data_IF_374306188761
#
_entry.id   IF_374306188761
#
_cell.length_a   1.000
_cell.length_b   1.000
_cell.length_c   1.000
_cell.angle_alpha   90.00
_cell.angle_beta   90.00
_cell.angle_gamma   90.00
#
_symmetry.space_group_name_H-M   'P 1'
#
loop_
_entity.id
_entity.type
_entity.pdbx_description
1 polymer ?
#
# COMPACT_ATOMS: atom_id res chain seq x y z
N UNK A 1 -28.58 32.22 43.68
CA UNK A 1 -29.41 30.70 43.95
C UNK A 1 -29.92 29.51 42.89
N UNK A 2 -30.63 30.27 41.05
CA UNK A 2 -31.08 29.50 40.48
C UNK A 2 -29.39 28.63 39.72
N UNK A 3 -28.68 29.74 39.68
CA UNK A 3 -27.40 29.23 38.70
C UNK A 3 -26.48 28.73 39.42
N UNK A 4 -26.45 28.60 40.98
CA UNK A 4 -25.76 28.00 41.65
C UNK A 4 -26.04 26.57 42.13
N UNK A 5 -27.59 26.62 41.51
CA UNK A 5 -28.13 25.01 41.34
C UNK A 5 -28.11 24.48 40.26
N UNK A 6 -28.14 25.19 39.32
CA UNK A 6 -27.58 24.72 37.90
C UNK A 6 -25.98 24.31 37.98
N UNK A 7 -25.32 24.60 38.50
CA UNK A 7 -23.79 24.98 38.64
C UNK A 7 -23.17 23.37 39.38
N UNK A 8 -24.52 23.16 40.38
CA UNK A 8 -24.51 22.05 41.97
C UNK A 8 -24.98 20.91 41.00
N UNK A 9 -25.81 20.64 40.23
CA UNK A 9 -26.25 19.93 39.64
C UNK A 9 -25.63 19.40 38.07
N UNK A 10 -24.47 19.79 37.44
CA UNK A 10 -23.44 20.19 36.72
C UNK A 10 -21.84 18.89 37.07
N UNK A 11 -21.92 19.24 38.55
CA UNK A 11 -21.62 18.81 39.47
C UNK A 11 -21.53 17.50 39.94
N UNK A 12 -23.01 16.82 40.16
CA UNK A 12 -23.56 16.33 40.20
C UNK A 12 -23.79 14.79 39.26
N UNK A 13 -23.67 15.02 38.06
CA UNK A 13 -23.04 13.69 36.89
C UNK A 13 -22.15 13.25 36.80
N UNK A 14 -22.37 12.04 36.79
CA UNK A 14 -21.16 11.33 37.28
C UNK A 14 -20.10 11.58 35.62
N UNK A 15 -18.77 11.22 36.04
CA UNK A 15 -18.28 11.62 34.84
C UNK A 15 -18.30 10.88 33.48
N UNK A 16 -18.91 9.51 33.60
CA UNK A 16 -19.55 8.67 32.73
C UNK A 16 -20.73 9.41 32.04
N UNK A 17 -21.22 9.72 32.65
CA UNK A 17 -22.80 10.25 32.28
C UNK A 17 -22.32 11.63 31.19
N UNK A 18 -21.44 12.49 31.99
CA UNK A 18 -20.77 13.54 31.24
C UNK A 18 -20.00 13.27 29.78
N UNK A 19 -19.28 12.39 30.10
CA UNK A 19 -18.55 11.63 28.99
C UNK A 19 -19.62 11.06 27.87
N UNK A 20 -20.75 10.56 28.00
CA UNK A 20 -21.94 9.85 27.35
C UNK A 20 -22.52 11.19 26.55
N UNK A 21 -22.71 12.00 27.19
CA UNK A 21 -23.28 13.37 26.94
C UNK A 21 -22.78 14.02 25.38
N UNK A 22 -20.76 14.38 26.09
CA UNK A 22 -19.96 15.13 25.05
C UNK A 22 -19.98 14.14 23.84
N UNK A 23 -19.91 12.74 24.01
CA UNK A 23 -19.97 11.82 22.53
C UNK A 23 -21.21 11.83 22.23
N UNK A 24 -22.05 12.02 22.71
CA UNK A 24 -23.45 12.39 21.86
C UNK A 24 -23.43 13.43 21.38
N UNK A 25 -23.31 14.48 21.56
CA UNK A 25 -22.88 15.81 21.01
C UNK A 25 -22.12 15.95 20.05
N UNK A 26 -20.69 15.14 20.10
CA UNK A 26 -19.94 15.15 19.25
C UNK A 26 -20.50 14.08 18.23
N UNK A 27 -20.83 13.21 18.56
CA UNK A 27 -21.73 12.50 16.95
C UNK A 27 -22.56 13.36 16.40
N UNK A 28 -23.52 13.93 17.36
CA UNK A 28 -24.53 15.16 16.24
C UNK A 28 -23.62 16.59 15.85
N UNK A 29 -22.55 16.94 16.38
CA UNK A 29 -21.64 17.48 15.66
C UNK A 29 -20.92 17.11 13.94
N UNK A 30 -20.35 16.12 14.32
CA UNK A 30 -19.87 14.85 13.07
C UNK A 30 -21.23 14.98 11.82
N UNK A 31 -22.23 14.54 12.40
CA UNK A 31 -23.50 14.46 11.21
C UNK A 31 -23.57 15.51 10.75
N UNK A 32 -23.33 17.09 11.36
CA UNK A 32 -24.06 18.26 10.94
C UNK A 32 -22.40 18.53 9.86
N UNK A 33 -21.23 18.01 10.04
CA UNK A 33 -20.39 18.26 9.57
C UNK A 33 -20.48 17.63 8.04
N UNK A 34 -20.88 16.59 8.07
CA UNK A 34 -21.06 15.89 7.12
C UNK A 34 -22.07 16.37 6.18
N UNK A 35 -23.79 16.75 6.93
CA UNK A 35 -24.63 17.29 5.88
C UNK A 35 -24.31 18.49 5.22
N UNK A 36 -23.37 19.38 5.49
CA UNK A 36 -22.66 20.48 5.08
C UNK A 36 -22.16 20.28 4.34
N UNK A 37 -20.86 19.32 4.12
CA UNK A 37 -20.22 18.99 3.25
C UNK A 37 -21.46 18.22 2.19
N UNK A 38 -21.55 17.49 2.11
CA UNK A 38 -22.62 17.15 1.20
C UNK A 38 -23.49 18.10 0.56
N UNK A 39 -23.91 19.40 0.93
CA UNK A 39 -24.67 20.62 0.66
C UNK A 39 -23.59 20.75 -0.32
N UNK A 40 -22.20 21.13 0.24
CA UNK A 40 -21.38 21.82 -0.69
C UNK A 40 -20.66 21.27 -1.84
N UNK A 41 -20.70 20.02 -1.58
CA UNK A 41 -20.35 18.95 -2.82
C UNK A 41 -21.93 18.92 -4.10
N UNK A 42 -22.28 18.94 -3.53
CA UNK A 42 -23.81 19.64 -4.39
C UNK A 42 -24.04 20.77 -5.56
N UNK A 43 -23.53 21.46 -4.32
CA UNK A 43 -23.08 23.05 -4.77
C UNK A 43 -22.10 22.95 -6.23
N UNK A 44 -21.02 22.50 -5.59
CA UNK A 44 -19.74 22.45 -6.32
C UNK A 44 -20.29 21.77 -8.22
N UNK A 45 -20.65 20.61 -7.91
CA UNK A 45 -21.06 19.72 -8.98
C UNK A 45 -22.31 20.93 -9.86
N UNK A 46 -23.04 21.58 -9.15
CA UNK A 46 -23.85 22.32 -9.85
C UNK A 46 -23.04 23.45 -10.32
N UNK A 47 -22.25 23.92 -10.02
CA UNK A 47 -21.60 24.96 -10.41
C UNK A 47 -20.55 24.39 -11.51
N UNK A 48 -20.17 23.20 -11.58
CA UNK A 48 -19.38 22.97 -12.37
C UNK A 48 -20.39 22.51 -13.68
N UNK A 49 -21.35 22.41 -13.56
CA UNK A 49 -22.65 22.30 -14.56
C UNK A 49 -23.08 23.16 -15.07
N UNK A 50 -23.10 24.78 -14.50
CA UNK A 50 -23.35 25.58 -14.93
C UNK A 50 -22.20 26.06 -15.79
N UNK A 51 -20.96 25.96 -15.14
CA UNK A 51 -19.74 26.26 -15.69
C UNK A 51 -19.76 25.81 -17.43
N UNK A 52 -19.67 24.26 -17.44
CA UNK A 52 -19.85 23.59 -18.53
C UNK A 52 -20.78 24.20 -19.30
N UNK A 53 -21.94 24.24 -18.86
CA UNK A 53 -23.15 24.88 -19.90
C UNK A 53 -23.00 26.30 -20.28
N UNK A 54 -22.19 27.04 -20.08
CA UNK A 54 -21.80 28.60 -20.31
C UNK A 54 -20.71 28.79 -21.11
N UNK A 55 -19.72 27.41 -21.27
CA UNK A 55 -19.04 27.53 -21.73
C UNK A 55 -19.45 26.42 -23.01
N UNK A 56 -20.42 25.97 -23.07
CA UNK A 56 -20.77 25.15 -24.66
C UNK A 56 -21.49 26.06 -25.70
N UNK A 57 -22.44 27.20 -24.25
CA UNK A 57 -22.90 28.17 -25.03
C UNK A 57 -22.42 29.15 -25.61
N UNK A 58 -21.21 29.64 -24.89
CA UNK A 58 -20.42 30.60 -25.73
C UNK A 58 -19.29 30.17 -27.05
N UNK A 59 -19.04 28.59 -27.19
CA UNK A 59 -18.39 28.07 -28.27
C UNK A 59 -19.47 27.87 -29.06
N UNK A 60 -21.07 27.58 -28.61
CA UNK A 60 -22.01 27.68 -30.06
C UNK A 60 -22.25 28.99 -30.23
N UNK A 61 -21.86 30.17 -29.76
CA UNK A 61 -22.25 31.62 -29.75
C UNK A 61 -21.05 32.24 -30.80
N UNK A 62 -19.83 31.69 -30.32
CA UNK A 62 -18.35 31.62 -31.32
C UNK A 62 -18.45 31.03 -33.26
N UNK A 63 -19.66 30.36 -33.46
CA UNK A 63 -19.90 29.64 -34.61
C UNK A 63 -20.43 30.63 -35.59
N UNK A 64 -21.69 31.50 -35.00
CA UNK A 64 -22.53 32.74 -35.98
C UNK A 64 -21.54 33.84 -36.39
N UNK A 65 -20.41 33.96 -36.33
CA UNK A 65 -19.28 34.80 -36.95
C UNK A 65 -18.10 34.62 -37.48
N UNK A 66 -18.65 34.11 -38.70
CA UNK A 66 -17.96 34.07 -40.58
C UNK A 66 -18.56 33.53 -41.88
N UNK A 67 -19.63 34.59 -42.55
CA UNK A 67 -19.91 33.49 -43.73
C UNK A 67 -19.08 34.34 -44.73
N UNK A 68 -18.10 33.43 -45.33
CA UNK A 68 -17.15 34.61 -45.92
C UNK A 68 -16.80 33.44 -47.16
N UNK A 69 -17.01 32.85 -48.52
CA UNK A 69 -16.72 32.85 -50.15
C UNK A 69 -15.37 31.63 -49.79
N UNK A 70 -15.72 30.01 -50.06
CA UNK A 70 -15.68 29.50 -51.42
C UNK A 70 -14.01 29.04 -51.37
N UNK A 71 -14.08 27.58 -51.76
CA UNK A 71 -14.27 26.69 -52.94
C UNK A 71 -13.41 24.92 -52.46
N UNK A 72 -13.97 24.34 -52.62
CA UNK A 72 -13.81 22.52 -54.01
C UNK A 72 -12.82 21.68 -52.76
N UNK A 73 -13.04 20.73 -53.34
CA UNK A 73 -12.80 19.04 -53.48
C UNK A 73 -12.16 18.63 -52.49
N UNK A 74 -12.55 17.03 -51.79
CA UNK A 74 -13.07 16.21 -52.62
C UNK A 74 -13.29 14.56 -52.05
N UNK A 75 -13.88 13.80 -51.59
CA UNK A 75 -14.21 12.37 -52.10
C UNK A 75 -13.03 11.56 -51.22
N UNK A 76 -13.89 10.75 -49.86
CA UNK A 76 -13.88 8.94 -50.14
C UNK A 76 -12.95 8.20 -50.14
N UNK A 77 -12.36 7.53 -49.25
CA UNK A 77 -12.25 6.05 -49.41
C UNK A 77 -11.35 4.89 -49.99
N UNK A 78 -10.33 4.23 -49.90
CA UNK A 78 -10.20 3.13 -49.89
C UNK A 78 -8.77 2.80 -49.19
N UNK A 79 -9.18 1.23 -48.83
CA UNK A 79 -8.29 -0.08 -48.01
C UNK A 79 -7.64 -0.75 -49.34
N UNK A 80 -5.97 -0.77 -49.05
CA UNK A 80 -5.66 -2.45 -49.42
C UNK A 80 -4.96 -3.24 -48.45
N UNK A 81 -5.33 -4.04 -48.62
CA UNK A 81 -4.89 -5.30 -47.64
C UNK A 81 -3.35 -6.03 -48.59
N UNK A 82 -2.41 -6.25 -48.32
CA UNK A 82 -1.32 -7.08 -48.32
C UNK A 82 -0.97 -8.27 -47.82
N UNK A 83 -0.63 -9.40 -47.67
CA UNK A 83 -0.58 -10.54 -47.17
C UNK A 83 0.94 -11.24 -47.33
N UNK A 84 1.91 -11.73 -46.87
CA UNK A 84 2.59 -13.03 -47.30
C UNK A 84 2.79 -13.70 -45.99
N UNK A 85 2.80 -15.34 -46.17
CA UNK A 85 3.27 -16.24 -45.72
C UNK A 85 4.42 -16.93 -45.92
N UNK A 86 5.04 -17.65 -44.63
CA UNK A 86 6.31 -18.54 -45.39
C UNK A 86 6.46 -19.25 -43.85
N UNK A 87 6.21 -21.09 -44.48
CA UNK A 87 6.03 -21.98 -43.69
C UNK A 87 7.11 -23.01 -43.50
N UNK A 88 7.32 -23.42 -42.05
CA UNK A 88 7.84 -25.21 -41.82
C UNK A 88 7.61 -25.37 -40.78
N UNK A 89 7.20 -27.05 -41.10
CA UNK A 89 7.24 -28.01 -40.06
C UNK A 89 8.04 -29.13 -39.08
N UNK A 90 7.62 -28.85 -37.64
CA UNK A 90 7.24 -30.26 -37.12
C UNK A 90 8.14 -30.67 -36.36
N UNK A 91 8.33 -32.08 -35.70
CA UNK A 91 7.26 -32.70 -35.06
C UNK A 91 6.96 -32.99 -33.20
N UNK A 92 5.77 -33.24 -32.74
CA UNK A 92 5.73 -34.38 -31.64
C UNK A 92 6.15 -34.51 -30.18
N UNK A 93 5.62 -34.07 -29.41
CA UNK A 93 4.90 -35.13 -28.18
C UNK A 93 6.43 -35.20 -27.10
N UNK A 94 5.89 -35.30 -25.72
CA UNK A 94 5.07 -35.23 -25.00
C UNK A 94 4.80 -34.43 -23.61
N UNK A 95 3.39 -34.42 -23.00
CA UNK A 95 3.99 -33.18 -21.56
C UNK A 95 4.86 -33.74 -20.06
N UNK A 96 5.26 -33.71 -19.31
CA UNK A 96 4.66 -33.35 -18.19
C UNK A 96 4.89 -32.16 -17.64
N UNK A 97 3.90 -31.77 -16.14
CA UNK A 97 4.34 -31.17 -14.68
C UNK A 97 5.50 -29.66 -14.74
N UNK A 98 4.97 -28.21 -14.80
CA UNK A 98 5.67 -27.64 -14.60
C UNK A 98 6.17 -27.24 -12.97
N UNK A 99 6.68 -27.16 -12.55
CA UNK A 99 6.86 -26.72 -10.92
C UNK A 99 7.36 -24.97 -11.53
N UNK A 100 7.36 -24.23 -11.14
CA UNK A 100 6.80 -23.00 -11.10
C UNK A 100 8.52 -22.30 -10.80
N UNK A 101 9.82 -22.50 -11.88
CA UNK A 101 11.08 -21.71 -11.92
C UNK A 101 10.79 -20.46 -11.88
N UNK A 102 11.66 -19.20 -11.53
CA UNK A 102 11.80 -18.15 -10.73
C UNK A 102 11.73 -17.48 -12.07
N UNK A 103 11.07 -16.42 -12.15
CA UNK A 103 11.26 -15.06 -13.47
C UNK A 103 12.29 -14.80 -13.17
N UNK A 104 12.55 -14.42 -14.65
CA UNK A 104 13.80 -13.02 -14.68
C UNK A 104 13.15 -12.59 -15.17
N UNK A 105 13.87 -10.74 -14.03
CA UNK A 105 13.38 -9.86 -14.06
C UNK A 105 14.32 -9.10 -14.87
N UNK A 106 15.61 -9.27 -16.04
CA UNK A 106 16.37 -8.78 -16.79
C UNK A 106 15.82 -8.21 -17.90
N UNK A 107 13.98 -7.91 -18.14
CA UNK A 107 13.32 -7.53 -18.91
C UNK A 107 13.32 -6.26 -18.95
N UNK A 108 13.19 -5.81 -17.57
CA UNK A 108 13.16 -4.04 -17.62
C UNK A 108 14.12 -3.47 -17.30
N UNK A 109 13.91 -2.86 -19.51
CA UNK A 109 15.06 -1.49 -19.22
C UNK A 109 14.08 -1.03 -19.27
N UNK A 110 13.80 0.46 -18.08
CA UNK A 110 13.63 1.78 -17.71
C UNK A 110 14.22 2.81 -18.32
N UNK A 111 14.43 3.42 -19.07
CA UNK A 111 15.13 4.44 -19.55
C UNK A 111 14.86 5.76 -18.35
N UNK A 112 15.96 6.75 -17.75
CA UNK A 112 16.04 7.56 -17.33
C UNK A 112 15.11 8.91 -17.74
N UNK A 113 14.71 8.96 -16.39
CA UNK A 113 13.48 10.52 -16.90
C UNK A 113 14.68 11.81 -17.16
N UNK A 114 14.48 12.51 -18.37
CA UNK A 114 14.95 13.54 -18.86
C UNK A 114 14.35 15.21 -17.80
N UNK A 115 15.58 15.58 -16.88
CA UNK A 115 15.37 16.60 -16.18
C UNK A 115 15.06 17.64 -16.82
N UNK A 116 13.60 18.74 -16.62
CA UNK A 116 13.21 19.62 -17.29
C UNK A 116 13.36 20.87 -15.65
N UNK A 117 13.95 21.50 -16.17
CA UNK A 117 14.46 23.10 -15.50
C UNK A 117 13.20 24.16 -15.49
N UNK A 118 13.19 24.52 -14.24
CA UNK A 118 11.39 24.70 -13.61
C UNK A 118 11.89 26.70 -14.92
N UNK A 119 11.17 27.19 -15.56
CA UNK A 119 10.50 28.58 -16.15
C UNK A 119 9.46 29.00 -15.62
N UNK A 120 9.55 30.28 -15.29
CA UNK A 120 8.61 31.18 -14.65
C UNK A 120 7.18 31.23 -14.80
N UNK A 121 6.18 30.68 -14.67
CA UNK A 121 4.78 31.06 -14.61
C UNK A 121 3.96 30.68 -13.35
N UNK A 122 3.85 31.40 -12.72
CA UNK A 122 2.93 30.89 -11.63
C UNK A 122 0.90 30.90 -12.25
N UNK A 123 0.58 30.23 -11.87
CA UNK A 123 -0.46 30.14 -12.24
C UNK A 123 -1.23 29.51 -11.36
N UNK A 124 -2.20 30.52 -10.37
CA UNK A 124 -3.42 30.74 -9.52
C UNK A 124 -4.22 29.57 -8.65
N UNK A 125 -3.86 28.33 -9.33
CA UNK A 125 -5.33 27.70 -9.67
C UNK A 125 -4.81 26.37 -8.16
N UNK A 126 -3.78 26.72 -7.38
CA UNK A 126 -3.65 25.46 -6.05
C UNK A 126 -4.34 26.21 -5.22
N UNK A 127 -5.49 26.91 -5.16
CA UNK A 127 -6.41 27.06 -3.98
C UNK A 127 -7.20 26.10 -3.69
N UNK A 128 -8.23 25.36 -4.24
CA UNK A 128 -9.90 25.22 -4.23
C UNK A 128 -9.83 23.92 -4.23
N UNK A 129 -8.76 22.89 -3.94
CA UNK A 129 -9.19 21.46 -3.65
C UNK A 129 -8.30 21.38 -2.06
N UNK A 130 -8.35 22.18 -1.27
CA UNK A 130 -8.37 21.56 0.35
C UNK A 130 -9.74 21.09 0.84
N UNK A 131 -9.55 20.01 0.50
CA UNK A 131 -10.24 18.78 1.41
C UNK A 131 -9.69 18.47 2.55
N UNK A 132 -9.86 18.81 3.77
CA UNK A 132 -8.94 19.66 4.62
C UNK A 132 -8.42 17.90 5.58
N UNK A 133 -7.61 17.38 4.95
CA UNK A 133 -6.35 16.53 4.83
C UNK A 133 -5.46 17.58 5.53
N UNK A 134 -5.52 17.29 6.95
CA UNK A 134 -4.21 18.26 7.48
C UNK A 134 -2.54 17.72 6.63
N UNK A 135 -2.13 19.04 6.73
CA UNK A 135 -0.67 18.83 5.91
C UNK A 135 0.01 17.52 6.83
N UNK A 136 -0.37 17.41 7.93
CA UNK A 136 0.38 16.07 8.98
C UNK A 136 0.24 14.61 8.72
N UNK A 137 -1.30 14.70 7.37
CA UNK A 137 -1.13 13.05 7.08
C UNK A 137 -2.22 12.46 7.97
N UNK A 138 -3.00 13.07 9.11
CA UNK A 138 -3.58 12.58 10.35
C UNK A 138 -5.15 12.10 9.14
N UNK A 139 -5.39 11.59 9.47
CA UNK A 139 -6.96 10.75 9.29
C UNK A 139 -8.07 11.41 10.36
N UNK A 140 -8.78 12.21 9.89
CA UNK A 140 -9.98 13.14 10.00
C UNK A 140 -10.89 12.19 11.25
N UNK A 141 -10.86 11.06 11.10
CA UNK A 141 -11.66 10.58 12.29
C UNK A 141 -11.29 11.08 13.74
N UNK A 142 -10.10 10.91 14.22
CA UNK A 142 -9.93 11.65 15.63
C UNK A 142 -8.68 12.35 15.74
N UNK A 143 -8.98 13.39 16.58
CA UNK A 143 -7.87 13.88 16.60
C UNK A 143 -7.70 13.49 18.35
N UNK A 144 -6.78 12.80 18.53
CA UNK A 144 -6.63 12.43 19.84
C UNK A 144 -6.20 13.55 20.89
N UNK A 145 -6.97 13.35 22.13
CA UNK A 145 -7.05 14.11 23.40
C UNK A 145 -5.86 13.98 23.92
N UNK A 146 -4.41 14.19 23.99
CA UNK A 146 -3.07 13.52 25.11
C UNK A 146 -3.83 13.96 26.26
N UNK A 147 -3.38 12.97 27.12
CA UNK A 147 -3.34 13.19 28.58
C UNK A 147 -5.57 13.31 29.25
N UNK A 148 -6.17 12.89 28.33
CA UNK A 148 -7.60 13.20 28.77
C UNK A 148 -8.39 12.01 29.04
N UNK A 149 -8.15 10.71 27.65
CA UNK A 149 -8.65 9.40 27.87
C UNK A 149 -7.62 8.63 28.23
N UNK A 150 -7.79 7.19 28.23
CA UNK A 150 -6.52 6.27 28.15
C UNK A 150 -6.33 5.81 26.79
N UNK A 151 -4.79 5.06 26.88
CA UNK A 151 -4.63 4.77 25.49
C UNK A 151 -4.96 3.79 25.06
N UNK A 152 -5.81 2.98 25.35
CA UNK A 152 -6.86 1.98 25.13
C UNK A 152 -8.05 2.29 24.40
N UNK A 153 -8.51 3.48 24.89
CA UNK A 153 -9.98 4.00 24.85
C UNK A 153 -9.79 4.80 23.50
N UNK A 154 -9.07 5.04 23.22
CA UNK A 154 -8.15 5.60 21.94
C UNK A 154 -8.21 5.12 21.07
N UNK A 155 -7.34 4.11 20.74
CA UNK A 155 -6.50 3.06 19.84
C UNK A 155 -6.95 2.08 19.89
N UNK A 156 -7.86 1.24 20.70
CA UNK A 156 -8.03 -0.27 20.77
C UNK A 156 -9.19 -0.34 18.97
N UNK A 157 -10.32 -1.87 19.49
CA UNK A 157 -10.83 -2.09 18.44
C UNK A 157 -12.30 -1.53 18.47
N UNK A 158 -12.84 -0.91 19.73
CA UNK A 158 -14.16 0.01 19.91
C UNK A 158 -13.96 0.63 19.02
N UNK A 159 -13.12 1.64 19.89
CA UNK A 159 -12.86 3.10 18.90
C UNK A 159 -12.80 2.65 17.30
N UNK A 160 -12.05 1.92 16.70
CA UNK A 160 -12.22 1.18 15.24
C UNK A 160 -13.04 1.00 14.50
N UNK A 161 -14.16 0.21 15.49
CA UNK A 161 -15.50 0.03 15.37
C UNK A 161 -16.16 0.92 14.96
N UNK A 162 -15.97 2.21 16.16
CA UNK A 162 -16.88 2.93 16.14
C UNK A 162 -16.94 4.24 15.05
N UNK A 163 -15.31 4.29 14.61
CA UNK A 163 -14.86 5.31 13.97
C UNK A 163 -15.19 4.55 12.09
N UNK A 164 -15.40 3.09 11.87
CA UNK A 164 -15.33 2.64 10.80
C UNK A 164 -16.89 2.94 10.30
N UNK A 165 -17.99 2.58 11.13
CA UNK A 165 -19.67 2.82 11.33
C UNK A 165 -19.61 4.35 11.28
N UNK A 166 -19.00 5.43 12.01
CA UNK A 166 -18.97 6.37 11.12
C UNK A 166 -18.81 7.06 9.81
N UNK A 167 -17.92 6.45 9.18
CA UNK A 167 -17.10 6.91 7.97
C UNK A 167 -18.17 6.33 7.21
N UNK A 168 -18.55 5.04 6.96
CA UNK A 168 -19.57 4.21 6.45
C UNK A 168 -20.90 5.33 6.13
N UNK A 169 -21.22 5.82 7.47
CA UNK A 169 -22.28 6.83 6.95
C UNK A 169 -22.26 7.79 6.46
N UNK A 170 -20.94 8.71 6.51
CA UNK A 170 -20.33 9.88 6.18
C UNK A 170 -20.43 9.23 4.48
N UNK A 171 -19.67 8.27 4.31
CA UNK A 171 -19.27 7.78 2.82
C UNK A 171 -20.97 7.40 1.99
N UNK A 172 -21.54 6.85 2.56
CA UNK A 172 -23.01 6.97 2.11
C UNK A 172 -23.43 8.27 1.53
N UNK A 173 -23.85 9.37 2.77
CA UNK A 173 -24.10 10.26 2.65
C UNK A 173 -23.80 11.46 1.45
N UNK A 174 -22.44 11.43 1.21
CA UNK A 174 -21.63 11.80 0.24
C UNK A 174 -21.65 10.89 -0.96
N UNK A 175 -21.98 9.80 -1.34
CA UNK A 175 -21.90 9.09 -2.50
C UNK A 175 -20.53 8.34 -2.66
N UNK A 176 -19.60 8.36 -1.91
CA UNK A 176 -18.23 7.97 -2.05
C UNK A 176 -18.50 6.27 -1.68
N UNK A 177 -17.62 5.50 -2.51
CA UNK A 177 -17.58 4.30 -3.08
C UNK A 177 -17.43 3.63 -1.99
N UNK A 178 -16.64 3.83 -0.70
CA UNK A 178 -15.89 3.45 -0.05
C UNK A 178 -15.40 3.78 1.17
N UNK A 179 -15.77 3.46 2.53
CA UNK A 179 -15.45 3.95 3.49
C UNK A 179 -13.85 4.37 3.96
N UNK A 180 -13.19 5.30 4.22
CA UNK A 180 -11.82 5.32 4.36
C UNK A 180 -11.57 5.03 6.24
N UNK A 181 -10.56 4.83 6.28
CA UNK A 181 -10.01 4.49 8.00
C UNK A 181 -8.67 5.55 8.50
N UNK A 182 -7.98 5.24 9.18
CA UNK A 182 -6.84 5.34 9.88
C UNK A 182 -5.78 5.42 9.25
N UNK A 183 -5.84 4.43 7.98
CA UNK A 183 -4.65 3.94 7.22
C UNK A 183 -5.06 4.29 5.87
N UNK A 184 -3.66 5.35 5.70
CA UNK A 184 -4.02 5.23 3.90
C UNK A 184 -3.40 3.82 3.37
N UNK A 185 -2.54 2.73 3.81
CA UNK A 185 -2.43 1.62 3.69
C UNK A 185 -3.56 1.10 3.35
N UNK A 186 -4.11 0.61 3.70
CA UNK A 186 -5.20 0.20 4.21
C UNK A 186 -6.42 0.67 3.11
N UNK A 187 -6.88 1.51 2.98
CA UNK A 187 -7.39 2.20 2.29
C UNK A 187 -7.20 1.95 0.41
N UNK A 188 -5.92 2.24 0.38
CA UNK A 188 -5.29 1.57 -0.81
C UNK A 188 -5.31 0.10 -1.20
N UNK A 189 -4.98 -1.09 -0.01
CA UNK A 189 -5.54 -2.10 -0.67
C UNK A 189 -6.71 -2.80 -0.38
N UNK A 190 -7.96 -2.25 -0.04
CA UNK A 190 -9.23 -2.32 0.07
C UNK A 190 -10.02 -2.00 -1.49
N UNK A 191 -9.60 -0.73 -1.53
CA UNK A 191 -9.85 -0.32 -3.26
C UNK A 191 -9.57 -0.88 -3.54
N UNK A 192 -8.09 -1.15 -4.17
CA UNK A 192 -7.57 -2.04 -5.19
C UNK A 192 -8.01 -3.81 -5.51
N UNK A 193 -8.59 -4.05 -3.69
CA UNK A 193 -9.36 -5.13 -3.96
C UNK A 193 -10.73 -5.20 -4.67
N UNK A 194 -11.03 -4.45 -3.77
CA UNK A 194 -12.29 -4.12 -4.62
C UNK A 194 -12.63 -3.99 -6.25
N UNK A 195 -11.38 -3.29 -6.45
CA UNK A 195 -11.30 -3.22 -8.03
C UNK A 195 -10.71 -4.24 -8.57
N UNK A 196 -9.57 -5.10 -8.52
CA UNK A 196 -9.93 -6.14 -9.18
C UNK A 196 -10.69 -7.42 -8.74
N UNK A 197 -11.07 -7.23 -7.89
CA UNK A 197 -12.83 -8.28 -7.52
C UNK A 197 -13.91 -8.42 -8.91
N UNK A 198 -14.09 -6.89 -8.30
CA UNK A 198 -15.31 -6.68 -9.61
C UNK A 198 -14.99 -6.98 -11.13
N UNK A 199 -13.61 -6.37 -11.21
CA UNK A 199 -13.03 -6.61 -13.13
C UNK A 199 -13.12 -8.21 -13.14
N UNK A 200 -12.59 -9.20 -12.07
CA UNK A 200 -12.40 -10.79 -12.17
C UNK A 200 -13.60 -11.01 -12.17
N UNK A 201 -15.03 -10.83 -11.57
CA UNK A 201 -16.20 -11.03 -11.89
C UNK A 201 -17.04 -10.88 -13.04
N UNK A 202 -16.84 -9.21 -13.44
CA UNK A 202 -17.14 -8.89 -15.68
C UNK A 202 -16.71 -9.93 -15.99
N UNK A 203 -15.26 -10.27 -15.92
CA UNK A 203 -14.36 -11.83 -17.05
C UNK A 203 -14.81 -12.85 -16.69
N UNK A 204 -16.25 -13.27 -15.93
CA UNK A 204 -16.44 -14.79 -15.43
C UNK A 204 -15.96 -15.36 -15.14
N UNK A 205 -15.09 -14.45 -14.05
CA UNK A 205 -14.29 -15.99 -12.94
C UNK A 205 -14.90 -16.18 -12.05
N UNK A 206 -15.21 -17.51 -11.98
CA UNK A 206 -15.86 -18.29 -10.93
C UNK A 206 -15.17 -19.32 -9.47
N UNK A 207 -15.16 -18.59 -8.76
CA UNK A 207 -14.08 -19.28 -7.47
C UNK A 207 -14.93 -21.38 -7.92
N UNK A 208 -15.49 -21.29 -7.67
CA UNK A 208 -16.46 -22.39 -7.19
C UNK A 208 -16.53 -23.92 -8.45
N UNK A 209 -15.83 -23.26 -9.50
CA UNK A 209 -15.88 -23.84 -10.86
C UNK A 209 -14.34 -24.42 -10.73
N UNK A 210 -13.25 -23.19 -10.33
CA UNK A 210 -11.81 -23.58 -10.62
C UNK A 210 -10.70 -24.34 -9.54
N UNK A 211 -10.28 -25.51 -10.23
CA UNK A 211 -9.58 -25.93 -9.17
C UNK A 211 -8.38 -25.60 -8.39
N UNK A 212 -7.53 -24.94 -9.40
CA UNK A 212 -6.15 -24.43 -8.86
C UNK A 212 -5.91 -22.88 -8.65
N UNK A 213 -6.97 -22.03 -8.65
CA UNK A 213 -7.22 -20.64 -8.29
C UNK A 213 -6.19 -20.18 -8.79
N UNK A 214 -5.12 -20.75 -9.75
CA UNK A 214 -3.86 -20.58 -10.51
C UNK A 214 -4.05 -18.72 -10.78
N UNK A 215 -5.00 -18.35 -11.30
CA UNK A 215 -5.87 -17.60 -12.28
C UNK A 215 -5.23 -16.33 -11.63
N UNK A 216 -5.37 -15.92 -10.21
CA UNK A 216 -5.85 -15.11 -9.47
C UNK A 216 -4.01 -14.61 -9.08
N UNK A 217 -3.24 -15.14 -8.69
CA UNK A 217 -2.17 -14.66 -8.54
C UNK A 217 -1.03 -13.72 -9.74
N UNK A 218 -1.24 -13.73 -10.61
CA UNK A 218 -0.48 -12.61 -11.67
C UNK A 218 -1.50 -11.77 -11.31
N UNK A 219 -2.77 -11.32 -11.20
CA UNK A 219 -3.56 -10.05 -11.15
C UNK A 219 -3.37 -9.29 -9.54
N UNK A 220 -2.89 -10.47 -9.10
CA UNK A 220 -2.78 -9.79 -7.69
C UNK A 220 -1.39 -9.36 -7.82
N UNK A 221 -0.29 -9.95 -8.24
CA UNK A 221 1.10 -9.18 -8.40
C UNK A 221 0.89 -8.50 -9.10
N UNK A 222 0.41 -8.25 -9.67
CA UNK A 222 0.39 -6.90 -11.03
C UNK A 222 -0.35 -5.59 -10.00
N UNK A 223 -1.48 -5.90 -9.80
CA UNK A 223 -1.63 -4.63 -8.59
C UNK A 223 -0.93 -4.16 -7.43
N UNK A 224 -0.74 -5.05 -6.98
CA UNK A 224 0.32 -5.05 -5.61
C UNK A 224 1.60 -4.31 -5.80
N UNK A 225 1.98 -4.70 -7.59
CA UNK A 225 3.45 -3.77 -7.91
C UNK A 225 2.88 -2.48 -8.48
N UNK A 226 1.91 -2.33 -8.92
CA UNK A 226 1.97 -1.24 -9.37
C UNK A 226 1.24 -0.11 -7.95
N UNK A 227 0.48 -0.23 -7.17
CA UNK A 227 0.37 0.19 -5.84
C UNK A 227 1.99 0.69 -4.95
N UNK A 228 2.84 -0.25 -5.14
CA UNK A 228 4.10 -0.19 -4.16
C UNK A 228 4.65 0.94 -5.65
N UNK A 229 4.55 0.77 -6.65
CA UNK A 229 5.58 1.82 -7.54
C UNK A 229 5.15 3.07 -7.99
N UNK A 230 3.98 3.29 -8.05
CA UNK A 230 3.39 4.47 -7.49
C UNK A 230 3.39 5.62 -6.39
N UNK A 231 3.70 4.70 -5.41
CA UNK A 231 2.90 5.36 -4.03
C UNK A 231 4.13 5.46 -3.21
N UNK A 232 4.95 4.45 -3.86
CA UNK A 232 6.21 4.65 -2.77
C UNK A 232 7.41 3.98 -3.48
N UNK A 233 7.67 4.69 -4.27
CA UNK A 233 8.98 4.55 -5.37
C UNK A 233 10.32 4.17 -4.46
N UNK A 234 10.43 5.17 -3.42
CA UNK A 234 11.86 4.99 -2.58
C UNK A 234 12.26 3.40 -2.21
N UNK A 235 10.78 2.85 -1.63
CA UNK A 235 11.08 1.28 -0.82
C UNK A 235 10.85 0.21 -2.02
N UNK A 236 11.41 0.26 -3.41
CA UNK A 236 10.74 -0.91 -4.25
C UNK A 236 11.73 -1.67 -4.36
N UNK A 237 12.94 -0.90 -3.89
CA UNK A 237 14.38 -2.34 -3.71
C UNK A 237 13.57 -3.10 -2.67
N UNK A 238 13.29 -2.77 -1.65
CA UNK A 238 12.71 -3.27 -0.24
C UNK A 238 11.77 -4.81 -1.00
N UNK A 239 10.40 -4.36 -2.03
CA UNK A 239 9.85 -5.57 -2.34
C UNK A 239 10.39 -6.24 -3.28
N UNK A 240 11.38 -6.07 -4.80
CA UNK A 240 11.65 -6.34 -5.14
C UNK A 240 13.07 -7.42 -4.85
N UNK A 241 13.79 -7.02 -3.59
CA UNK A 241 15.13 -8.20 -3.19
C UNK A 241 14.67 -9.07 -1.85
N UNK A 242 13.57 -8.63 -1.23
CA UNK A 242 13.04 -9.85 -0.08
C UNK A 242 12.05 -10.28 -1.04
N UNK A 243 11.52 -10.16 -2.04
CA UNK A 243 10.76 -11.14 -2.80
C UNK A 243 9.38 -11.31 -2.11
N UNK A 244 8.52 -10.65 -2.11
CA UNK A 244 7.11 -10.41 -1.73
C UNK A 244 5.63 -11.10 -1.75
N UNK A 245 6.44 -12.22 -2.33
CA UNK A 245 5.31 -13.42 -2.79
C UNK A 245 4.21 -13.66 -1.53
N UNK A 246 4.71 -14.01 -0.53
CA UNK A 246 3.86 -13.86 0.37
C UNK A 246 2.08 -13.28 1.07
N UNK A 247 2.70 -11.96 0.83
CA UNK A 247 1.62 -10.68 0.13
C UNK A 247 0.33 -11.07 -0.76
N UNK A 248 1.11 -11.47 -1.92
CA UNK A 248 0.52 -11.99 -2.98
C UNK A 248 -0.09 -13.39 -2.82
N UNK A 249 0.09 -14.15 -1.82
CA UNK A 249 -0.24 -15.29 -1.54
C UNK A 249 -1.86 -15.08 -0.60
N UNK A 250 -0.88 -14.06 0.60
CA UNK A 250 -2.37 -13.29 1.46
C UNK A 250 -3.50 -12.56 0.77
N UNK A 251 -3.23 -11.94 0.02
CA UNK A 251 -4.12 -11.01 -0.68
C UNK A 251 -5.05 -12.08 -1.46
N UNK A 252 -4.72 -12.56 -2.37
CA UNK A 252 -4.86 -13.90 -3.27
C UNK A 252 -6.31 -15.17 -2.68
N UNK A 253 -5.70 -14.87 -0.88
CA UNK A 253 -6.88 -15.68 -0.15
C UNK A 253 -7.79 -14.99 0.60
N UNK A 254 -7.03 -13.34 0.71
CA UNK A 254 -8.32 -12.48 1.09
C UNK A 254 -9.62 -11.98 0.14
N UNK A 255 -9.37 -11.81 -0.89
CA UNK A 255 -9.87 -12.39 -2.81
C UNK A 255 -11.23 -12.95 -2.61
N UNK A 256 -10.13 -14.61 -2.71
CA UNK A 256 -11.29 -15.53 -2.88
C UNK A 256 -10.53 -16.90 -1.49
N UNK A 257 -11.55 -16.79 -0.17
CA UNK A 257 -11.05 -17.43 0.62
C UNK A 257 -11.56 -19.11 0.66
N UNK A 258 -10.70 -19.70 0.15
CA UNK A 258 -10.66 -21.34 0.24
C UNK A 258 -9.77 -22.11 0.52
N UNK A 259 -9.99 -23.23 0.55
CA UNK A 259 -8.91 -24.46 1.12
C UNK A 259 -7.69 -24.24 0.13
N UNK A 260 -8.35 -24.08 -1.10
CA UNK A 260 -7.01 -24.13 -1.85
C UNK A 260 -5.78 -22.62 -1.69
N UNK A 261 -6.32 -21.58 -1.58
CA UNK A 261 -5.31 -20.38 -1.36
C UNK A 261 -5.07 -20.17 0.16
N UNK A 262 -6.07 -21.07 0.82
CA UNK A 262 -5.18 -21.06 2.25
C UNK A 262 -4.04 -22.00 2.25
N UNK A 263 -4.26 -23.25 1.75
CA UNK A 263 -3.09 -23.62 1.95
C UNK A 263 -1.67 -23.21 1.18
N UNK A 264 -1.98 -22.36 0.26
CA UNK A 264 -0.83 -21.45 0.05
C UNK A 264 -0.21 -20.53 0.88
N UNK A 265 -1.09 -20.15 1.85
CA UNK A 265 -0.07 -19.23 2.83
C UNK A 265 0.87 -20.05 3.99
N UNK A 266 1.81 -19.19 3.72
CA UNK A 266 3.01 -19.62 4.62
C UNK A 266 2.42 -18.83 6.41
N UNK A 267 2.96 -19.92 7.39
CA UNK A 267 2.56 -20.51 8.39
C UNK A 267 2.04 -18.83 8.89
N UNK A 268 3.20 -17.91 8.84
CA UNK A 268 3.84 -16.49 9.37
C UNK A 268 2.55 -15.45 8.93
N UNK A 269 1.69 -15.58 7.67
CA UNK A 269 0.78 -14.94 7.15
C UNK A 269 -0.11 -15.70 7.39
N UNK A 270 -0.63 -16.57 7.66
CA UNK A 270 -1.98 -17.28 7.90
C UNK A 270 -2.53 -16.54 9.30
N UNK A 271 -4.28 -16.32 9.00
CA UNK A 271 -5.09 -15.81 9.75
C UNK A 271 -4.98 -16.10 11.69
N UNK A 272 -4.95 -14.72 12.13
CA UNK A 272 -5.04 -15.20 13.51
C UNK A 272 -6.69 -15.41 13.84
N UNK A 273 -7.27 -15.39 15.18
CA UNK A 273 -8.74 -15.46 15.70
C UNK A 273 -8.72 -14.13 16.16
N UNK A 274 -7.66 -13.41 16.37
CA UNK A 274 -8.47 -12.02 16.27
C UNK A 274 -8.59 -11.72 15.24
N UNK A 275 -7.15 -11.60 14.32
CA UNK A 275 -7.59 -10.82 12.30
C UNK A 275 -9.64 -11.76 11.88
N UNK A 276 -9.91 -12.81 12.45
CA UNK A 276 -10.92 -13.63 11.65
C UNK A 276 -12.34 -12.77 12.90
N UNK A 277 -11.97 -12.22 13.92
CA UNK A 277 -12.82 -11.78 15.23
C UNK A 277 -13.32 -10.51 14.72
N UNK A 278 -11.77 -9.56 14.59
CA UNK A 278 -12.43 -8.31 14.66
C UNK A 278 -11.76 -7.81 13.66
N UNK A 279 -12.57 -6.65 12.93
CA UNK A 279 -12.16 -5.95 12.15
C UNK A 279 -11.04 -4.75 12.37
N UNK A 280 -10.02 -4.63 11.39
CA UNK A 280 -9.19 -3.84 11.59
C UNK A 280 -8.73 -3.12 10.46
N UNK A 281 -7.66 -2.70 10.59
CA UNK A 281 -6.46 -2.06 9.63
C UNK A 281 -5.87 -3.04 8.53
N UNK A 282 -6.33 -2.90 7.47
CA UNK A 282 -5.35 -4.22 6.68
C UNK A 282 -4.09 -4.50 6.10
N UNK A 283 -3.30 -2.88 6.39
CA UNK A 283 -2.07 -2.88 6.72
C UNK A 283 -1.31 -3.96 7.43
N UNK A 284 -1.97 -4.48 8.91
CA UNK A 284 -1.36 -5.06 10.12
C UNK A 284 -1.36 -6.36 8.97
N UNK A 285 -2.39 -6.79 8.46
CA UNK A 285 -2.13 -8.38 7.25
C UNK A 285 -0.87 -8.49 7.13
N UNK A 286 -0.40 -7.77 6.86
CA UNK A 286 1.18 -7.88 5.70
C UNK A 286 2.25 -7.70 6.76
N UNK A 287 2.27 -7.89 8.14
CA UNK A 287 3.03 -8.62 9.37
C UNK A 287 3.22 -9.64 9.70
N UNK A 288 4.72 -10.22 9.57
CA UNK A 288 4.64 -12.01 9.31
C UNK A 288 4.47 -12.08 11.03
N UNK A 289 4.35 -11.74 11.95
CA UNK A 289 3.87 -11.98 13.53
C UNK A 289 2.78 -11.74 13.97
N UNK A 290 2.38 -13.16 14.00
CA UNK A 290 1.21 -13.26 14.59
C UNK A 290 0.45 -12.56 16.04
N UNK A 291 1.59 -12.58 17.15
CA UNK A 291 1.77 -11.61 18.56
C UNK A 291 1.68 -10.53 18.24
N UNK A 292 2.32 -9.20 17.24
CA UNK A 292 2.60 -8.17 16.98
C UNK A 292 1.11 -8.15 16.39
N UNK A 293 0.69 -8.71 15.04
CA UNK A 293 -0.88 -8.21 14.65
C UNK A 293 -1.76 -8.53 15.64
N UNK A 294 -1.62 -9.46 16.59
CA UNK A 294 -2.98 -9.54 17.53
C UNK A 294 -3.05 -8.38 18.47
N UNK A 295 -1.67 -7.83 18.83
CA UNK A 295 -1.46 -6.79 19.90
C UNK A 295 -1.73 -5.75 19.11
N UNK A 296 -1.38 -5.26 18.03
CA UNK A 296 -1.46 -3.77 16.58
C UNK A 296 -3.36 -4.19 16.92
N UNK A 297 -3.96 -5.12 16.71
CA UNK A 297 -5.40 -5.06 16.90
C UNK A 297 -6.18 -4.71 17.70
N UNK A 298 -5.77 -5.61 18.93
CA UNK A 298 -6.42 -5.07 20.23
C UNK A 298 -5.75 -3.61 20.81
N UNK A 299 -4.44 -3.02 20.68
CA UNK A 299 -4.36 -1.87 21.04
C UNK A 299 -4.20 -0.97 20.41
N UNK A 300 -3.66 -1.11 19.00
CA UNK A 300 -3.71 0.26 17.79
C UNK A 300 -4.90 -0.03 16.50
N UNK A 301 -5.85 -0.32 16.63
CA UNK A 301 -6.68 -0.40 15.10
C UNK A 301 -7.21 0.68 14.82
N UNK A 302 -7.86 1.54 15.90
CA UNK A 302 -7.48 2.78 15.66
C UNK A 302 -6.49 3.71 15.62
N UNK A 303 -5.19 4.06 16.17
CA UNK A 303 -4.22 4.59 16.48
C UNK A 303 -4.40 5.39 14.50
N UNK A 304 -4.03 7.09 14.85
CA UNK A 304 -3.62 7.19 13.55
C UNK A 304 -2.16 7.48 12.71
N UNK A 305 -1.72 6.64 13.55
CA UNK A 305 -0.23 6.51 13.18
C UNK A 305 -0.22 5.26 12.41
N UNK A 306 -0.79 4.05 12.61
CA UNK A 306 -0.75 2.65 12.26
C UNK A 306 0.05 2.15 11.40
N UNK A 307 0.11 3.50 9.78
CA UNK A 307 0.82 3.34 9.19
C UNK A 307 2.20 3.40 9.70
N UNK A 308 2.60 4.35 10.08
CA UNK A 308 3.96 4.68 10.83
C UNK A 308 4.71 3.78 11.80
N UNK A 309 3.52 3.20 12.51
CA UNK A 309 4.01 1.73 13.26
C UNK A 309 4.80 0.46 12.44
N UNK A 310 3.45 0.32 11.44
CA UNK A 310 3.88 -0.84 10.56
C UNK A 310 5.22 -0.87 9.85
N UNK A 311 5.55 0.81 9.10
CA UNK A 311 6.70 0.78 8.46
C UNK A 311 7.79 1.18 9.70
N UNK A 312 7.53 1.61 10.33
CA UNK A 312 9.07 1.22 11.72
C UNK A 312 9.53 -0.55 11.84
N UNK A 313 8.00 -0.82 12.07
CA UNK A 313 8.24 -2.53 12.33
C UNK A 313 8.73 -3.65 10.75
N UNK A 314 8.92 -3.03 9.89
CA UNK A 314 9.27 -3.72 8.86
C UNK A 314 10.64 -2.95 8.56
N UNK A 315 10.73 -1.92 8.53
CA UNK A 315 12.13 -1.44 9.30
C UNK A 315 13.07 -1.91 9.86
N UNK A 316 12.55 -2.40 10.96
CA UNK A 316 12.85 -2.95 12.05
C UNK A 316 13.22 -4.84 11.78
N UNK A 317 13.03 -5.46 10.66
CA UNK A 317 13.24 -6.70 10.72
C UNK A 317 14.87 -7.03 10.28
N UNK A 318 15.20 -7.87 11.24
CA UNK A 318 16.94 -8.40 11.20
C UNK A 318 16.66 -9.59 11.13
N UNK A 319 18.49 -9.86 10.44
CA UNK A 319 18.40 -11.36 11.09
C UNK A 319 19.70 -11.40 12.39
N UNK A 320 19.84 -12.68 12.62
CA UNK A 320 20.72 -13.21 13.33
C UNK A 320 22.06 -13.46 12.49
N UNK A 321 23.37 -13.48 12.88
CA UNK A 321 24.86 -14.14 12.38
C UNK A 321 25.87 -14.42 13.28
N UNK A 322 26.81 -14.75 13.19
CA UNK A 322 28.14 -14.57 14.16
C UNK A 322 28.71 -13.78 13.74
N UNK A 323 29.13 -12.32 14.14
CA UNK A 323 30.09 -11.55 13.45
C UNK A 323 31.31 -11.77 12.57
N UNK A 324 32.20 -12.53 13.19
CA UNK A 324 33.11 -13.24 12.47
C UNK A 324 33.10 -13.96 10.69
N UNK A 325 31.57 -13.97 10.41
CA UNK A 325 31.41 -14.92 9.21
C UNK A 325 30.89 -13.56 8.26
N UNK A 326 30.65 -12.46 8.98
CA UNK A 326 30.22 -11.49 8.45
C UNK A 326 31.31 -10.47 8.23
N UNK A 327 32.40 -10.13 9.46
CA UNK A 327 33.72 -9.33 9.45
C UNK A 327 34.62 -9.94 9.60
N UNK A 328 36.12 -9.55 8.57
CA UNK A 328 36.98 -10.51 9.17
C UNK A 328 37.70 -9.76 10.51
N UNK A 329 38.26 -10.95 10.59
CA UNK A 329 39.30 -11.18 12.62
C UNK A 329 38.06 -10.35 13.75
N UNK A 330 36.88 -10.66 13.29
CA UNK A 330 35.53 -10.21 14.37
C UNK A 330 35.32 -11.24 15.53
N UNK A 331 35.54 -11.06 17.01
CA UNK A 331 34.91 -12.15 17.75
C UNK A 331 33.60 -12.77 17.20
N UNK A 332 33.68 -14.21 17.85
CA UNK A 332 32.31 -14.93 17.70
C UNK A 332 31.55 -14.68 18.33
N UNK A 333 30.51 -13.06 18.20
CA UNK A 333 29.95 -12.80 19.07
C UNK A 333 28.21 -12.84 18.07
N UNK A 334 27.20 -13.38 18.77
CA UNK A 334 26.11 -13.12 17.86
C UNK A 334 26.08 -11.32 17.47
N UNK A 335 25.40 -10.89 16.29
CA UNK A 335 25.49 -9.81 16.15
C UNK A 335 23.87 -9.74 15.12
N UNK A 336 23.43 -8.81 15.02
CA UNK A 336 21.97 -8.65 14.43
C UNK A 336 21.98 -7.89 13.06
N UNK A 337 21.69 -7.76 11.85
CA UNK A 337 21.70 -7.13 10.85
C UNK A 337 20.46 -6.92 10.17
N UNK A 338 19.99 -5.66 10.22
CA UNK A 338 18.65 -5.27 9.41
C UNK A 338 18.57 -5.18 7.83
N UNK A 339 17.20 -5.79 7.31
CA UNK A 339 17.89 -6.26 6.11
C UNK A 339 17.18 -4.87 5.11
N UNK A 340 16.88 -3.34 5.84
CA UNK A 340 16.88 -2.65 5.54
C UNK A 340 17.92 -1.32 4.64
N UNK A 341 18.55 -1.74 5.81
CA UNK A 341 20.69 -1.39 5.77
C UNK A 341 21.12 -1.94 4.55
N UNK A 342 21.36 -3.26 4.33
CA UNK A 342 22.08 -3.88 3.54
C UNK A 342 21.36 -3.87 1.76
N UNK A 343 19.75 -3.28 1.95
CA UNK A 343 19.37 -3.19 0.61
C UNK A 343 19.47 -1.56 0.38
N UNK A 344 19.48 -0.54 1.15
CA UNK A 344 20.33 0.61 0.85
C UNK A 344 21.73 0.71 0.28
N UNK A 345 22.33 -0.60 1.23
CA UNK A 345 24.02 -0.09 0.76
C UNK A 345 24.08 -1.07 -0.51
N UNK A 346 23.24 -2.23 -1.20
CA UNK A 346 23.27 -2.60 -2.23
C UNK A 346 22.51 -1.64 -3.71
N UNK A 347 21.81 -0.77 -3.07
CA UNK A 347 21.68 0.69 -4.26
C UNK A 347 22.40 1.27 -4.13
N UNK A 348 23.31 1.74 -3.71
CA UNK A 348 24.26 2.69 -3.83
C UNK A 348 24.96 2.93 -5.31
N UNK A 349 24.94 3.92 -5.85
CA UNK A 349 25.48 3.52 -7.08
C UNK A 349 26.76 3.83 -7.17
N UNK A 350 27.47 2.42 -7.87
CA UNK A 350 28.77 2.46 -8.11
C UNK A 350 29.26 3.09 -9.09
N UNK A 351 29.49 4.65 -9.05
CA UNK A 351 29.73 5.66 -9.99
C UNK A 351 30.54 5.09 -11.17
N UNK A 352 29.71 5.14 -12.47
CA UNK A 352 30.15 4.55 -13.71
C UNK A 352 31.65 4.09 -13.77
N UNK A 353 31.75 2.64 -14.06
CA UNK A 353 33.57 2.17 -14.16
C UNK A 353 33.85 1.55 -12.84
N UNK A 354 32.65 0.62 -11.97
CA UNK A 354 33.49 -0.86 -11.90
C UNK A 354 32.73 -1.61 -12.37
N UNK A 355 33.59 -3.12 -12.84
CA UNK A 355 33.08 -4.28 -12.20
C UNK A 355 32.77 -4.87 -11.33
N UNK A 356 31.17 -5.28 -11.72
CA UNK A 356 31.13 -6.13 -10.46
C UNK A 356 31.37 -7.49 -10.00
N UNK A 357 32.75 -7.44 -9.09
CA UNK A 357 33.63 -7.96 -9.04
C UNK A 357 32.55 -8.79 -7.95
N UNK A 358 32.53 -9.82 -7.80
CA UNK A 358 31.79 -10.70 -7.06
C UNK A 358 32.41 -10.84 -5.91
N UNK A 359 32.18 -9.99 -4.49
CA UNK A 359 32.86 -10.15 -3.37
C UNK A 359 32.64 -11.04 -2.35
N UNK A 360 32.86 -11.45 -1.92
CA UNK A 360 32.83 -12.61 -0.73
C UNK A 360 33.32 -12.05 0.34
N UNK A 361 32.20 -12.87 1.49
CA UNK A 361 31.84 -12.56 3.27
C UNK A 361 33.58 -13.37 3.47
N UNK A 362 33.85 -12.93 4.82
CA UNK A 362 33.63 -12.24 5.44
C UNK A 362 34.66 -10.62 5.07
N UNK A 363 33.79 -9.80 4.98
CA UNK A 363 33.97 -8.10 4.79
C UNK A 363 35.09 -7.34 5.62
N UNK A 364 36.02 -6.84 5.35
CA UNK A 364 36.97 -5.97 6.32
C UNK A 364 37.04 -5.68 7.24
N UNK A 365 35.95 -4.77 7.25
CA UNK A 365 35.10 -4.17 8.50
C UNK A 365 33.73 -3.85 8.12
N UNK A 366 33.17 -2.98 9.36
CA UNK A 366 31.64 -2.81 9.03
C UNK A 366 31.52 -1.76 7.98
N UNK A 367 32.02 -0.71 8.18
CA UNK A 367 31.89 0.35 7.14
C UNK A 367 31.84 -0.34 5.79
N UNK A 368 32.97 -0.85 4.90
CA UNK A 368 33.12 -1.96 4.30
C UNK A 368 31.61 -2.65 3.66
N UNK A 369 31.06 -3.23 4.70
CA UNK A 369 29.97 -4.03 4.58
C UNK A 369 28.71 -3.14 3.99
N UNK A 370 29.18 -2.03 4.79
CA UNK A 370 27.50 -1.19 4.36
C UNK A 370 27.61 0.31 3.70
N UNK A 371 29.05 0.28 2.41
CA UNK A 371 29.43 1.36 1.52
C UNK A 371 29.80 0.73 0.80
N UNK A 372 29.82 -0.84 0.42
CA UNK A 372 30.20 -1.66 -0.64
C UNK A 372 28.92 -2.30 -1.27
N UNK A 373 28.43 -2.19 -2.09
CA UNK A 373 27.68 -2.87 -2.35
C UNK A 373 27.94 -4.35 -3.22
N UNK A 374 29.09 -4.64 -3.65
CA UNK A 374 29.09 -6.36 -3.66
C UNK A 374 29.15 -6.71 -2.31
N UNK A 375 29.60 -6.24 -1.12
CA UNK A 375 29.51 -6.90 0.28
C UNK A 375 28.19 -7.19 0.81
N UNK A 376 27.42 -6.02 0.35
CA UNK A 376 25.85 -5.79 0.72
C UNK A 376 25.70 -7.05 0.25
N UNK A 377 25.79 -7.24 -0.98
CA UNK A 377 24.80 -8.19 -1.94
C UNK A 377 25.25 -9.57 -0.94
N UNK A 378 26.53 -10.04 -0.87
CA UNK A 378 26.85 -11.24 -0.15
C UNK A 378 26.30 -11.58 0.99
N UNK A 379 26.52 -10.46 2.07
CA UNK A 379 25.72 -10.55 3.08
C UNK A 379 24.17 -10.90 3.30
N UNK A 380 23.19 -10.04 2.12
CA UNK A 380 22.19 -10.31 1.82
C UNK A 380 22.03 -11.89 1.43
N UNK A 381 22.18 -12.16 0.59
CA UNK A 381 22.51 -13.98 0.21
C UNK A 381 22.64 -14.87 1.46
N UNK A 382 23.83 -14.16 1.98
CA UNK A 382 24.49 -15.49 3.10
C UNK A 382 23.51 -15.55 3.87
N UNK A 383 22.62 -14.38 4.34
CA UNK A 383 22.06 -14.26 5.73
C UNK A 383 20.27 -14.82 5.05
N UNK A 384 19.99 -15.56 3.83
CA UNK A 384 19.01 -15.58 3.43
C UNK A 384 17.89 -14.70 3.23
N UNK A 385 18.15 -13.50 3.25
CA UNK A 385 17.22 -12.67 3.51
C UNK A 385 16.16 -12.25 2.41
N UNK A 386 16.45 -12.86 1.06
CA UNK A 386 15.81 -13.42 0.09
C UNK A 386 14.82 -14.54 0.17
N UNK A 387 14.97 -15.38 1.17
CA UNK A 387 14.17 -16.24 0.97
C UNK A 387 12.76 -15.91 2.21
N UNK A 388 12.96 -14.54 2.70
CA UNK A 388 11.44 -14.34 3.02
C UNK A 388 11.24 -14.38 4.60
N UNK A 389 10.26 -13.93 4.94
CA UNK A 389 9.46 -14.04 6.69
C UNK A 389 10.51 -14.58 7.72
N UNK A 390 10.50 -15.78 7.13
CA UNK A 390 11.04 -17.06 8.02
C UNK A 390 12.02 -16.66 8.61
N UNK A 391 13.15 -15.92 8.26
CA UNK A 391 14.09 -15.83 8.65
C UNK A 391 14.20 -14.43 9.37
N UNK A 392 13.68 -13.76 9.71
CA UNK A 392 13.45 -12.52 10.29
C UNK A 392 13.01 -12.48 11.37
N UNK A 393 13.37 -11.13 12.21
CA UNK A 393 13.22 -10.99 13.71
C UNK A 393 13.13 -9.81 13.82
N UNK A 394 13.04 -9.46 14.86
CA UNK A 394 12.53 -7.77 15.11
C UNK A 394 13.59 -7.38 16.25
N UNK A 395 14.15 -6.06 15.47
CA UNK A 395 15.26 -4.96 16.27
C UNK A 395 14.51 -4.92 17.70
N UNK A 396 15.54 -5.03 18.55
CA UNK A 396 14.39 -4.26 20.31
C UNK A 396 14.54 -3.02 20.18
N UNK A 397 14.90 -2.16 19.23
CA UNK A 397 14.86 -1.10 18.96
C UNK A 397 12.99 -0.68 18.97
N UNK A 398 12.62 -1.50 17.93
CA UNK A 398 11.28 -1.64 18.06
C UNK A 398 10.43 -1.70 19.56
N UNK A 399 10.56 -2.45 19.74
CA UNK A 399 9.83 -2.34 21.50
C UNK A 399 10.39 -1.29 22.22
N UNK A 400 11.25 -0.92 22.11
CA UNK A 400 11.89 0.63 23.21
C UNK A 400 10.92 1.43 22.95
N UNK A 401 10.15 1.54 21.44
CA UNK A 401 9.57 2.52 20.87
C UNK A 401 8.14 2.13 21.29
N UNK A 402 7.72 0.83 21.04
CA UNK A 402 6.17 0.38 21.09
C UNK A 402 6.60 -1.05 22.29
N UNK A 403 6.09 -0.54 23.37
CA UNK A 403 7.25 -1.58 24.55
C UNK A 403 5.32 -2.56 24.86
N UNK A 404 3.97 -1.96 24.66
CA UNK A 404 2.98 -2.61 24.31
C UNK A 404 2.97 -4.01 23.55
N UNK A 405 3.99 -3.63 22.49
CA UNK A 405 3.48 -5.28 21.26
C UNK A 405 4.61 -5.70 21.77
N UNK A 406 5.41 -5.73 22.73
CA UNK A 406 6.46 -6.62 22.65
C UNK A 406 6.06 -8.06 23.73
N UNK A 407 6.33 -9.41 23.47
CA UNK A 407 5.67 -10.30 23.88
C UNK A 407 6.34 -11.66 24.19
N UNK A 408 6.24 -11.46 25.55
CA UNK A 408 7.52 -12.46 26.53
C UNK A 408 7.16 -14.02 26.09
N UNK A 409 6.11 -14.22 25.60
CA UNK A 409 5.91 -15.75 25.21
C UNK A 409 6.63 -16.19 23.73
N UNK A 410 7.00 -15.35 22.75
CA UNK A 410 7.39 -15.52 21.77
C UNK A 410 9.00 -14.82 21.60
N UNK A 411 9.80 -16.02 20.82
CA UNK A 411 11.38 -15.60 20.73
C UNK A 411 11.17 -14.73 19.03
N UNK A 412 10.39 -13.91 19.52
CA UNK A 412 10.90 -12.88 17.79
C UNK A 412 12.06 -11.64 18.05
N UNK A 413 12.44 -11.17 19.07
CA UNK A 413 13.17 -10.68 19.39
C UNK A 413 14.65 -10.54 18.67
N UNK A 414 15.25 -10.13 18.75
CA UNK A 414 16.91 -10.31 17.93
C UNK A 414 17.50 -9.84 19.16
N UNK A 415 18.74 -10.86 19.24
CA UNK A 415 19.67 -11.22 20.31
C UNK A 415 20.98 -10.60 20.22
N UNK A 416 21.64 -9.84 20.88
CA UNK A 416 23.56 -9.63 20.43
C UNK A 416 23.62 -8.49 19.84
N UNK A 417 24.67 -8.09 19.16
CA UNK A 417 25.02 -6.34 18.74
C UNK A 417 24.53 -5.78 17.65
N UNK A 418 24.08 -4.88 17.34
CA UNK A 418 22.96 -4.33 16.30
C UNK A 418 24.42 -3.84 15.41
N UNK A 419 24.60 -4.68 13.72
CA UNK A 419 25.59 -3.99 12.77
C UNK A 419 24.62 -3.03 12.18
N UNK A 420 25.45 -1.37 12.01
CA UNK A 420 24.52 -0.83 11.12
C UNK A 420 25.21 0.32 10.70
N UNK A 421 24.67 0.88 9.92
CA UNK A 421 25.14 2.09 9.12
C UNK A 421 25.15 3.33 10.03
N UNK A 422 26.13 4.29 9.47
CA UNK A 422 25.42 5.38 10.45
C UNK A 422 24.29 6.10 10.27
N UNK A 423 23.64 6.34 9.37
CA UNK A 423 22.51 6.61 9.02
C UNK A 423 21.30 6.01 8.73
N UNK A 424 20.25 5.47 9.34
CA UNK A 424 19.29 4.20 9.10
C UNK A 424 18.25 5.11 8.54
N UNK A 425 17.46 4.54 7.83
CA UNK A 425 16.41 5.11 6.87
C UNK A 425 15.45 3.83 7.69
N UNK A 426 14.06 4.82 7.68
CA UNK A 426 12.78 4.16 7.79
C UNK A 426 12.31 4.06 6.49
N UNK A 427 11.46 2.55 6.77
CA UNK A 427 10.46 3.14 5.25
C UNK A 427 9.24 3.78 5.10
N UNK A 428 9.03 4.49 3.92
CA UNK A 428 7.86 5.28 4.07
C UNK A 428 6.60 4.71 3.80
N UNK A 429 5.82 5.19 4.19
CA UNK A 429 4.01 5.07 3.84
C UNK A 429 3.05 5.99 3.09
N UNK A 430 2.35 4.90 1.68
CA UNK A 430 1.66 5.81 1.09
C UNK A 430 0.57 7.09 1.37
N UNK A 431 0.60 8.12 0.39
CA UNK A 431 -0.17 9.50 0.76
C UNK A 431 -1.57 8.84 0.64
N UNK A 432 -2.64 9.44 1.47
CA UNK A 432 -4.04 9.13 1.56
C UNK A 432 -4.68 9.06 -0.27
N UNK A 433 -5.22 8.36 -0.03
CA UNK A 433 -6.28 7.98 -1.52
C UNK A 433 -6.81 9.61 -2.16
N UNK A 434 -6.54 9.75 -3.23
CA UNK A 434 -7.33 10.63 -3.92
C UNK A 434 -7.86 10.63 -5.04
N UNK A 435 -8.96 11.63 -5.34
CA UNK A 435 -9.49 10.98 -6.99
C UNK A 435 -8.72 10.34 -7.76
N UNK A 436 -7.28 11.23 -8.45
CA UNK A 436 -6.79 10.85 -9.42
C UNK A 436 -6.28 9.74 -9.16
N UNK A 437 -5.49 8.99 -8.17
CA UNK A 437 -4.65 7.90 -8.16
C UNK A 437 -5.95 6.82 -8.19
N UNK A 438 -7.05 6.87 -7.52
CA UNK A 438 -8.31 5.97 -8.26
C UNK A 438 -8.97 5.62 -9.50
N UNK A 439 -8.58 6.98 -10.52
CA UNK A 439 -9.50 6.79 -11.53
C UNK A 439 -7.89 5.93 -12.24
N UNK A 440 -6.55 6.26 -11.57
CA UNK A 440 -5.40 5.50 -12.15
C UNK A 440 -4.85 3.94 -12.09
N UNK A 441 -5.70 3.83 -10.73
CA UNK A 441 -6.10 2.30 -10.64
C UNK A 441 -6.93 2.04 -11.06
N UNK A 442 -8.33 2.39 -11.54
CA UNK A 442 -9.03 1.82 -12.14
C UNK A 442 -8.61 1.69 -13.72
N UNK A 443 -8.26 2.43 -14.69
CA UNK A 443 -7.77 2.50 -15.55
C UNK A 443 -6.98 1.53 -15.74
N UNK A 444 -5.96 1.10 -15.41
CA UNK A 444 -5.03 0.40 -15.10
C UNK A 444 -5.14 -1.16 -14.95
N UNK A 445 -5.51 -1.58 -13.99
CA UNK A 445 -6.97 -2.35 -14.12
C UNK A 445 -7.29 -2.96 -15.41
N UNK A 446 -8.33 -2.12 -15.57
CA UNK A 446 -9.24 -2.74 -16.74
C UNK A 446 -8.37 -2.49 -17.70
N UNK A 447 -7.65 -1.83 -18.47
CA UNK A 447 -6.07 -1.79 -19.61
C UNK A 447 -5.90 -3.84 -19.41
N UNK A 448 -5.04 -4.21 -18.14
CA UNK A 448 -4.33 -5.08 -18.01
C UNK A 448 -5.06 -6.20 -17.91
N UNK A 449 -5.92 -6.20 -17.63
CA UNK A 449 -6.95 -7.12 -17.58
C UNK A 449 -7.56 -7.80 -19.08
N UNK A 450 -8.04 -6.72 -19.74
CA UNK A 450 -8.46 -6.60 -21.04
C UNK A 450 -7.57 -6.95 -22.14
N UNK A 451 -6.44 -6.50 -22.11
CA UNK A 451 -5.03 -7.35 -22.60
C UNK A 451 -4.09 -8.15 -22.53
N UNK A 452 -5.24 -9.40 -21.27
CA UNK A 452 -4.67 -10.70 -21.28
C UNK A 452 -5.13 -11.34 -21.71
N UNK A 453 -6.90 -10.52 -21.25
CA UNK A 453 -8.04 -11.52 -22.21
C UNK A 453 -7.87 -11.63 -23.75
N UNK A 454 -7.03 -10.63 -24.34
CA UNK A 454 -7.31 -10.43 -26.05
C UNK A 454 -6.05 -11.44 -26.13
N UNK A 455 -4.98 -11.37 -25.71
CA UNK A 455 -4.07 -12.20 -25.76
C UNK A 455 -4.38 -13.52 -25.84
N UNK A 456 -5.12 -13.96 -24.50
CA UNK A 456 -5.46 -15.15 -24.28
C UNK A 456 -6.50 -15.97 -25.78
N UNK A 457 -7.04 -14.92 -26.19
CA UNK A 457 -7.99 -15.70 -26.76
C UNK A 457 -7.49 -15.34 -28.62
N UNK A 458 -6.44 -14.71 -29.01
CA UNK A 458 -5.70 -14.98 -29.57
C UNK A 458 -4.51 -16.27 -29.79
N UNK A 459 -4.56 -16.74 -29.27
CA UNK A 459 -3.48 -18.15 -28.67
C UNK A 459 -4.81 -19.59 -28.83
N UNK A 460 -5.59 -19.53 -29.07
CA UNK A 460 -6.48 -20.80 -29.01
C UNK A 460 -6.89 -21.28 -30.56
N UNK A 461 -6.27 -22.41 -31.00
CA UNK A 461 -6.59 -22.85 -32.12
C UNK A 461 -8.04 -23.19 -32.76
#
# INVERSE_FOLDING_TARGET
MRELSSRVNTDQKSDNERIEELQRENRQLRAQLVDVQARMSRLLANIQGLSDSVSKTLNDTGSQGNKGFEEIEDSSLQLSTYNSKQIYEGPGFPGPSMQLEPFDTSSLKFDPPLAHHPGPGQSEDAFLSSELINVTGTSPLYTQIPNIWSFEYQTGIEPYLTAMAASQESSMALRKDLPISNSPFSDHIKLLQHLLKSKLAANGFNPDSQPSMQSIYQPVLMVLSMFNSMTRPDVMAWYAKTRFFHIIELTAWQLYPSRATFQKLHQRYRPTDMQMKHPHPRVIDWIPFPSIRDRLIELHAANPLIDQIFCDAVSGYVVEAVMSELISDAPQITVYVRVTDLIAAMSLSSGAGNNDTPASLPAPDITTLFSSPSHARAAFKQLNMDKGASYYKIDPAFYAKYPELYDQSNDLTANGVPLKPRSQKVLTYPKPLDDSMVETYRSFIDFSMDATSTISSTTAP
#
